data_IF_630588562893
#
_entry.id   IF_630588562893
#
_cell.length_a   1.000
_cell.length_b   1.000
_cell.length_c   1.000
_cell.angle_alpha   90.00
_cell.angle_beta   90.00
_cell.angle_gamma   90.00
#
_symmetry.space_group_name_H-M   'P 1'
#
loop_
_entity.id
_entity.type
_entity.pdbx_description
1 polymer ?
#
# COMPACT_ATOMS: atom_id res chain seq x y z
N UNK A 1 -34.33 4.97 -6.83
CA UNK A 1 -33.38 5.62 -6.61
C UNK A 1 -32.43 5.05 -5.26
N UNK A 2 -33.03 4.31 -4.27
CA UNK A 2 -32.06 4.21 -3.43
C UNK A 2 -30.92 2.50 -3.41
N UNK A 3 -31.15 1.41 -4.65
CA UNK A 3 -30.49 0.43 -4.93
C UNK A 3 -29.67 1.41 -5.92
N UNK A 4 -29.60 2.49 -6.76
CA UNK A 4 -28.47 3.23 -7.89
C UNK A 4 -27.33 3.45 -6.46
N UNK A 5 -27.72 4.39 -5.62
CA UNK A 5 -27.18 4.97 -4.28
C UNK A 5 -26.44 4.53 -3.44
N UNK A 6 -26.96 2.59 -3.22
CA UNK A 6 -26.01 1.67 -2.49
C UNK A 6 -24.98 1.16 -3.23
N UNK A 7 -25.24 0.68 -4.38
CA UNK A 7 -24.04 0.55 -5.83
C UNK A 7 -23.10 1.52 -5.75
N UNK A 8 -23.78 2.68 -5.39
CA UNK A 8 -22.58 3.86 -5.90
C UNK A 8 -21.98 3.78 -4.66
N UNK A 9 -22.35 3.50 -3.38
CA UNK A 9 -22.10 3.30 -1.84
C UNK A 9 -20.71 2.08 -1.84
N UNK A 10 -21.33 1.43 -2.44
CA UNK A 10 -19.90 0.06 -2.55
C UNK A 10 -19.46 0.53 -2.89
N UNK A 11 -19.44 0.91 -4.58
CA UNK A 11 -18.02 1.33 -5.64
C UNK A 11 -16.71 2.47 -5.14
N UNK A 12 -17.98 3.53 -4.23
CA UNK A 12 -16.94 4.73 -3.61
C UNK A 12 -15.86 3.88 -2.54
N UNK A 13 -16.49 2.78 -1.71
CA UNK A 13 -15.84 2.31 -0.58
C UNK A 13 -14.73 1.32 -1.02
N UNK A 14 -15.18 0.65 -2.32
CA UNK A 14 -14.27 -0.78 -2.69
C UNK A 14 -12.85 0.15 -3.41
N UNK A 15 -13.03 1.87 -4.71
CA UNK A 15 -11.98 2.47 -4.31
C UNK A 15 -11.16 3.13 -3.79
N UNK A 16 -11.90 3.64 -2.32
CA UNK A 16 -11.14 4.25 -1.21
C UNK A 16 -10.89 3.04 -0.24
N UNK A 17 -10.87 1.78 -0.26
CA UNK A 17 -10.39 0.67 0.47
C UNK A 17 -8.60 0.75 -0.39
N UNK A 18 -8.86 0.79 -2.36
CA UNK A 18 -7.38 0.21 -2.89
C UNK A 18 -6.38 1.72 -2.73
N UNK A 19 -7.33 2.50 -2.63
CA UNK A 19 -6.35 4.20 -2.60
C UNK A 19 -5.89 4.17 -0.81
N UNK A 20 -6.16 3.81 -0.21
CA UNK A 20 -5.43 3.57 0.94
C UNK A 20 -4.74 2.49 0.98
N UNK A 21 -5.21 0.82 0.64
CA UNK A 21 -4.02 0.26 0.89
C UNK A 21 -2.68 0.80 -0.07
N UNK A 22 -3.12 1.57 -1.18
CA UNK A 22 -1.56 1.86 -2.25
C UNK A 22 -0.92 2.95 -1.52
N UNK A 23 -1.81 3.68 -0.73
CA UNK A 23 -1.09 4.88 0.19
C UNK A 23 -0.51 4.26 0.87
N UNK A 24 -0.44 2.92 2.02
CA UNK A 24 0.07 2.26 2.66
C UNK A 24 1.49 1.74 2.27
N UNK A 25 1.52 1.34 1.49
CA UNK A 25 2.25 0.60 0.77
C UNK A 25 3.65 1.75 0.33
N UNK A 26 2.66 2.76 -0.30
CA UNK A 26 3.81 3.76 -0.87
C UNK A 26 4.61 4.68 0.25
N UNK A 27 3.93 4.80 1.15
CA UNK A 27 4.52 5.73 2.90
C UNK A 27 5.09 4.35 3.01
N UNK A 28 5.41 3.16 3.32
CA UNK A 28 6.04 2.79 3.69
C UNK A 28 6.92 1.83 3.00
N UNK A 29 7.28 2.10 1.71
CA UNK A 29 8.60 1.81 0.77
C UNK A 29 9.50 3.47 0.99
N UNK A 30 8.72 4.33 1.16
CA UNK A 30 9.62 5.95 1.42
C UNK A 30 9.96 5.77 3.32
N UNK A 31 9.28 5.20 3.73
CA UNK A 31 9.77 5.26 5.04
C UNK A 31 10.86 3.93 5.12
N UNK A 32 10.87 3.08 4.58
CA UNK A 32 12.25 2.27 4.11
C UNK A 32 13.61 3.30 3.95
N UNK A 33 13.35 3.82 3.09
CA UNK A 33 14.32 4.62 2.96
C UNK A 33 15.28 4.38 1.47
N UNK A 34 14.93 3.36 0.87
CA UNK A 34 15.09 3.21 -0.74
C UNK A 34 14.65 3.93 -1.89
N UNK A 35 14.80 5.38 -1.11
CA UNK A 35 13.89 6.31 -2.54
C UNK A 35 14.46 7.88 -1.80
N UNK A 36 14.52 8.72 -3.12
CA UNK A 36 15.32 9.79 -3.25
C UNK A 36 14.88 10.95 -2.37
N UNK A 37 14.16 10.88 -1.61
CA UNK A 37 13.24 11.33 -0.61
C UNK A 37 14.43 11.95 0.44
N UNK A 38 14.13 13.26 1.02
CA UNK A 38 14.91 13.65 2.29
C UNK A 38 14.33 13.03 3.49
N UNK A 39 15.08 12.70 4.81
CA UNK A 39 15.11 12.23 5.53
C UNK A 39 13.84 12.65 6.25
N UNK A 40 13.53 14.34 6.37
CA UNK A 40 12.36 14.78 7.41
C UNK A 40 11.23 14.24 6.85
N UNK A 41 10.80 13.72 5.83
CA UNK A 41 9.72 12.47 4.96
C UNK A 41 9.53 11.83 5.51
N UNK A 42 10.79 10.59 6.64
CA UNK A 42 10.82 9.43 6.75
C UNK A 42 9.51 9.27 8.02
N UNK A 43 9.79 10.66 8.68
CA UNK A 43 8.86 11.07 10.45
C UNK A 43 7.42 11.27 9.51
N UNK A 44 7.76 11.70 8.32
CA UNK A 44 6.19 12.48 8.05
C UNK A 44 5.51 10.70 7.48
N UNK A 45 5.98 10.05 6.62
CA UNK A 45 5.63 8.95 6.08
C UNK A 45 5.26 7.91 7.39
N UNK A 46 6.04 7.72 7.86
CA UNK A 46 5.72 6.68 9.59
C UNK A 46 4.45 7.16 10.25
N UNK A 47 4.61 8.35 10.62
CA UNK A 47 3.51 8.53 11.00
C UNK A 47 1.70 8.50 10.57
N UNK A 48 2.32 8.80 8.65
CA UNK A 48 0.72 8.43 7.89
C UNK A 48 0.76 7.71 7.60
N UNK A 49 1.85 6.58 7.20
CA UNK A 49 1.48 5.07 6.99
C UNK A 49 0.69 4.19 8.35
N UNK A 50 1.01 4.73 9.49
CA UNK A 50 0.31 4.60 11.40
C UNK A 50 -1.02 4.99 10.67
N UNK A 51 -1.67 5.89 10.45
CA UNK A 51 -2.85 6.72 10.20
C UNK A 51 -3.69 5.79 9.79
N UNK A 52 -3.08 5.43 8.33
CA UNK A 52 -3.39 4.25 7.33
C UNK A 52 -3.88 2.98 7.86
N UNK A 53 -2.86 2.53 8.04
CA UNK A 53 -3.01 1.15 8.43
C UNK A 53 -4.33 1.14 9.96
N UNK A 54 -4.20 2.12 10.80
CA UNK A 54 -5.52 1.87 11.85
C UNK A 54 -6.65 2.57 11.05
N UNK A 55 -6.78 3.43 9.67
CA UNK A 55 -8.24 3.43 8.69
C UNK A 55 -8.42 1.71 8.15
N UNK A 56 -7.59 0.41 8.07
CA UNK A 56 -7.32 -0.49 7.79
C UNK A 56 -7.95 -1.27 8.56
N UNK A 57 -7.97 -1.12 9.92
CA UNK A 57 -8.57 -1.71 11.46
C UNK A 57 -7.37 -3.29 11.36
N UNK A 58 -6.21 -2.79 10.93
CA UNK A 58 -4.99 -3.24 11.31
C UNK A 58 -4.82 -3.25 12.44
N UNK A 59 -4.61 -2.18 13.45
CA UNK A 59 -4.96 -2.46 15.05
C UNK A 59 -5.72 -2.93 15.68
N UNK A 60 -6.87 -3.19 14.74
CA UNK A 60 -8.02 -4.19 15.99
C UNK A 60 -7.15 -5.83 16.40
N UNK A 61 -7.72 -6.01 17.26
CA UNK A 61 -7.57 -7.87 17.64
C UNK A 61 -7.58 -8.40 16.08
N UNK A 62 -6.61 -9.38 16.34
CA UNK A 62 -6.54 -10.44 15.38
C UNK A 62 -8.18 -10.85 14.95
N UNK A 63 -8.76 -11.40 16.14
CA UNK A 63 -9.97 -11.87 16.80
C UNK A 63 -11.48 -10.94 16.53
N UNK A 64 -11.26 -10.14 15.77
CA UNK A 64 -12.23 -8.86 15.37
C UNK A 64 -12.68 -9.19 14.35
N UNK A 65 -14.16 -9.32 14.38
CA UNK A 65 -14.88 -9.70 13.23
C UNK A 65 -14.79 -8.40 12.20
N UNK A 66 -14.87 -7.60 12.37
CA UNK A 66 -14.15 -6.82 11.51
C UNK A 66 -13.31 -6.14 10.97
N UNK A 67 -12.24 -6.93 11.48
CA UNK A 67 -10.67 -6.92 10.47
C UNK A 67 -10.74 -8.21 9.89
N UNK A 68 -11.65 -9.58 10.35
CA UNK A 68 -11.53 -10.37 9.48
C UNK A 68 -12.40 -10.21 8.20
N UNK A 69 -13.63 -9.74 8.78
CA UNK A 69 -14.41 -9.25 7.40
C UNK A 69 -13.91 -8.52 6.44
N UNK A 70 -13.10 -7.35 6.52
CA UNK A 70 -12.30 -6.60 6.11
C UNK A 70 -11.38 -7.39 5.19
N UNK A 71 -10.19 -8.16 5.91
CA UNK A 71 -9.00 -8.63 5.34
C UNK A 71 -9.67 -9.86 4.38
N UNK A 72 -10.78 -10.49 4.35
CA UNK A 72 -11.64 -11.39 3.84
C UNK A 72 -11.52 -10.62 2.32
N UNK A 73 -12.34 -9.54 3.00
CA UNK A 73 -12.40 -8.69 1.72
C UNK A 73 -11.40 -8.39 0.80
N UNK A 74 -10.00 -7.76 1.35
CA UNK A 74 -8.90 -7.02 0.55
C UNK A 74 -8.48 -8.53 -0.18
N UNK A 75 -8.46 -9.62 0.50
CA UNK A 75 -7.77 -10.63 -0.16
C UNK A 75 -8.61 -11.15 -1.30
N UNK A 76 -9.97 -11.17 -1.38
CA UNK A 76 -10.75 -11.60 -2.25
C UNK A 76 -11.01 -10.63 -3.57
N UNK A 77 -11.13 -9.47 -3.26
CA UNK A 77 -11.36 -8.43 -4.41
C UNK A 77 -9.68 -8.41 -4.83
N UNK A 78 -8.45 -8.78 -4.67
CA UNK A 78 -7.05 -9.03 -5.06
C UNK A 78 -6.11 -7.39 -4.58
N UNK A 79 -7.16 -6.59 -3.56
CA UNK A 79 -6.54 -5.49 -3.20
C UNK A 79 -4.90 -5.37 -2.61
N UNK A 80 -4.74 -6.68 -2.22
CA UNK A 80 -3.49 -6.62 -0.98
C UNK A 80 -2.17 -7.35 -2.14
N UNK A 81 -2.53 -7.81 -2.76
CA UNK A 81 -1.65 -8.63 -3.92
C UNK A 81 -1.25 -7.55 -5.40
N UNK A 82 -2.26 -6.82 -5.53
CA UNK A 82 -2.02 -6.07 -6.51
C UNK A 82 -2.22 -6.69 -8.17
N UNK A 83 -1.52 -5.85 -9.09
CA UNK A 83 -1.38 -6.82 -10.59
C UNK A 83 -0.33 -8.17 -9.99
N UNK A 84 0.42 -8.36 -8.86
CA UNK A 84 0.49 -9.76 -8.42
C UNK A 84 0.08 -10.77 -8.31
N UNK A 85 -1.51 -10.53 -7.81
CA UNK A 85 -2.69 -11.56 -8.38
C UNK A 85 -2.46 -12.21 -9.59
N UNK A 86 -2.91 -11.65 -10.53
CA UNK A 86 -2.92 -12.26 -11.80
C UNK A 86 -1.29 -12.58 -12.69
N UNK A 87 -0.44 -12.01 -12.04
CA UNK A 87 1.28 -12.34 -12.39
C UNK A 87 2.13 -12.63 -11.45
N UNK A 88 1.95 -13.62 -10.52
CA UNK A 88 2.69 -14.04 -9.52
C UNK A 88 3.96 -14.25 -9.91
N UNK A 89 4.48 -14.28 -11.26
CA UNK A 89 6.06 -14.01 -11.15
C UNK A 89 6.66 -12.60 -11.25
N UNK A 90 5.77 -11.97 -11.44
CA UNK A 90 5.97 -10.44 -11.50
C UNK A 90 6.27 -10.24 -10.01
N UNK A 91 7.85 -9.18 -9.51
CA UNK A 91 8.25 -9.00 -8.69
C UNK A 91 7.27 -7.99 -7.95
N UNK A 92 6.94 -7.49 -7.05
CA UNK A 92 6.09 -6.69 -6.88
C UNK A 92 6.70 -4.96 -6.66
N UNK A 93 7.91 -5.47 -6.68
CA UNK A 93 9.19 -3.76 -6.58
C UNK A 93 10.33 -3.81 -7.43
N UNK A 94 10.36 -2.74 -7.88
CA UNK A 94 11.68 -2.81 -8.61
C UNK A 94 13.13 -2.35 -7.95
N UNK A 95 14.19 -2.58 -7.55
CA UNK A 95 15.26 -1.29 -7.29
C UNK A 95 15.89 -0.89 -8.83
N UNK A 96 15.77 0.50 -8.75
CA UNK A 96 17.18 1.17 -9.60
C UNK A 96 18.14 1.37 -9.04
N UNK A 97 19.26 0.90 -9.08
CA UNK A 97 20.67 1.17 -8.76
C UNK A 97 21.72 1.86 -9.84
N UNK A 98 22.38 3.39 -9.86
CA UNK A 98 23.03 4.32 -10.24
C UNK A 98 23.96 3.90 -9.44
N UNK A 99 25.58 3.52 -10.47
CA UNK A 99 27.22 3.42 -10.13
C UNK A 99 27.57 4.50 -10.83
N UNK A 100 28.77 4.95 -10.59
CA UNK A 100 29.34 6.04 -11.11
C UNK A 100 30.95 5.58 -11.37
N UNK A 101 31.11 5.04 -12.84
CA UNK A 101 32.31 4.80 -13.60
C UNK A 101 32.78 5.67 -13.60
N UNK A 102 34.37 5.93 -13.48
CA UNK A 102 35.16 7.01 -13.39
C UNK A 102 36.32 6.40 -14.65
N UNK A 103 37.26 7.13 -15.41
CA UNK A 103 38.31 6.02 -16.47
C UNK A 103 39.14 5.98 -15.94
N UNK A 104 39.21 5.77 -14.06
CA UNK A 104 40.62 5.06 -13.93
C UNK A 104 40.04 3.83 -13.03
N UNK A 105 39.17 3.00 -13.32
CA UNK A 105 38.09 2.26 -13.48
C UNK A 105 37.22 2.12 -11.85
N UNK A 106 37.59 3.43 -11.10
CA UNK A 106 36.41 3.04 -9.51
C UNK A 106 35.34 3.97 -10.06
N UNK A 107 34.40 3.27 -8.89
CA UNK A 107 32.89 3.19 -8.72
C UNK A 107 32.81 3.75 -7.68
#
# INVERSE_FOLDING_TARGET
>A
MRRKSLYLAWFVLHFLLIITFSCRDTLALVAQGPTIFPRSFKSFSQKAATVVSAGLGQQLSPSSPIRQTLATYLHIAGIETGYGYFAPNVPGSYKLVFELHYPDGRV
#
